data_IF_112916743427
#
_entry.id   IF_112916743427
#
_cell.length_a   1.000
_cell.length_b   1.000
_cell.length_c   1.000
_cell.angle_alpha   90.00
_cell.angle_beta   90.00
_cell.angle_gamma   90.00
#
_symmetry.space_group_name_H-M   'P 1'
#
loop_
_entity.id
_entity.type
_entity.pdbx_description
1 polymer ?
#
# COMPACT_ATOMS: atom_id res chain seq x y z
N UNK A 1 13.43 -6.75 -28.02
CA UNK A 1 13.69 -7.79 -27.37
C UNK A 1 14.88 -8.67 -27.42
N UNK A 2 15.82 -8.44 -28.61
CA UNK A 2 17.24 -9.18 -28.14
C UNK A 2 18.13 -8.53 -27.57
N UNK A 3 17.51 -7.46 -26.86
CA UNK A 3 18.38 -7.01 -25.49
C UNK A 3 17.77 -7.23 -24.04
N UNK A 4 16.63 -7.59 -24.22
CA UNK A 4 16.04 -8.26 -23.03
C UNK A 4 16.21 -10.04 -22.93
N UNK A 5 17.12 -10.28 -23.79
CA UNK A 5 17.85 -11.73 -24.30
C UNK A 5 18.62 -12.00 -23.47
N UNK A 6 19.45 -11.04 -23.69
CA UNK A 6 21.00 -11.11 -23.75
C UNK A 6 21.21 -10.26 -22.10
N UNK A 7 20.71 -9.08 -21.74
CA UNK A 7 20.91 -8.30 -20.77
C UNK A 7 20.23 -8.52 -19.21
N UNK A 8 18.71 -9.61 -19.49
CA UNK A 8 18.55 -10.40 -17.94
C UNK A 8 19.48 -11.29 -17.29
N UNK A 9 20.10 -12.52 -18.35
CA UNK A 9 20.38 -13.45 -17.74
C UNK A 9 21.67 -12.88 -16.97
N UNK A 10 22.16 -12.12 -17.38
CA UNK A 10 23.84 -11.14 -16.59
C UNK A 10 23.59 -11.14 -15.18
N UNK A 11 22.57 -10.90 -15.19
CA UNK A 11 21.88 -9.42 -13.23
C UNK A 11 20.76 -10.44 -13.17
N UNK A 12 20.46 -11.88 -13.88
CA UNK A 12 18.98 -12.90 -12.78
C UNK A 12 19.28 -13.54 -13.46
N UNK A 13 19.28 -14.95 -12.88
CA UNK A 13 19.46 -16.11 -13.08
C UNK A 13 18.17 -16.78 -13.89
N UNK A 14 17.50 -16.07 -14.72
CA UNK A 14 16.20 -16.29 -15.19
C UNK A 14 17.10 -17.20 -16.70
N UNK A 15 16.57 -18.25 -17.16
CA UNK A 15 16.89 -19.09 -18.01
C UNK A 15 16.35 -18.54 -19.96
N UNK A 16 16.67 -18.60 -20.65
CA UNK A 16 16.82 -17.68 -21.93
C UNK A 16 15.26 -18.04 -22.40
N UNK A 17 14.62 -18.44 -22.26
CA UNK A 17 13.02 -19.06 -22.25
C UNK A 17 11.91 -18.10 -21.59
N UNK A 18 12.87 -17.86 -20.32
CA UNK A 18 11.77 -16.96 -18.97
C UNK A 18 12.00 -15.42 -19.43
N UNK A 19 12.93 -15.13 -19.88
CA UNK A 19 13.27 -13.74 -20.22
C UNK A 19 12.32 -13.22 -20.47
N UNK A 20 11.59 -13.57 -21.64
CA UNK A 20 10.46 -12.85 -22.39
C UNK A 20 9.55 -12.42 -21.52
N UNK A 21 8.93 -13.38 -21.00
CA UNK A 21 7.38 -13.53 -19.63
C UNK A 21 7.79 -12.44 -18.79
N UNK A 22 9.29 -12.83 -17.84
CA UNK A 22 10.06 -11.84 -17.04
C UNK A 22 9.37 -10.12 -17.36
N UNK A 23 9.98 -10.26 -18.17
CA UNK A 23 10.19 -8.75 -19.29
C UNK A 23 8.39 -8.13 -18.93
N UNK A 24 7.89 -9.06 -19.56
CA UNK A 24 6.53 -8.36 -19.87
C UNK A 24 5.89 -8.20 -18.21
N UNK A 25 5.94 -9.13 -17.42
CA UNK A 25 5.70 -9.09 -15.88
C UNK A 25 6.20 -8.15 -15.55
N UNK A 26 7.66 -7.71 -15.75
CA UNK A 26 8.37 -6.36 -15.06
C UNK A 26 7.51 -5.24 -16.11
N UNK A 27 7.18 -4.70 -17.03
CA UNK A 27 6.29 -3.82 -17.80
C UNK A 27 5.24 -3.83 -17.21
N UNK A 28 4.23 -4.89 -16.75
CA UNK A 28 3.01 -4.80 -16.67
C UNK A 28 3.23 -4.21 -14.80
N UNK A 29 3.80 -4.98 -14.19
CA UNK A 29 4.20 -4.05 -13.17
C UNK A 29 3.95 -2.54 -13.01
N UNK A 30 5.33 -2.30 -14.15
CA UNK A 30 5.39 -0.68 -14.39
C UNK A 30 4.97 -0.16 -14.41
N UNK A 31 3.96 -0.70 -15.53
CA UNK A 31 2.89 0.45 -16.29
C UNK A 31 1.82 0.24 -15.08
N UNK A 32 1.51 -0.38 -14.25
CA UNK A 32 0.47 -0.54 -13.30
C UNK A 32 0.93 0.40 -12.39
N UNK A 33 1.93 0.48 -11.71
CA UNK A 33 2.18 1.12 -10.45
C UNK A 33 2.74 2.71 -10.73
N UNK A 34 2.98 3.21 -11.99
CA UNK A 34 2.90 4.63 -12.91
C UNK A 34 1.55 5.16 -12.77
N UNK A 35 0.70 4.17 -13.54
CA UNK A 35 -0.78 4.57 -13.47
C UNK A 35 -1.32 5.27 -12.40
N UNK A 36 -1.01 4.19 -11.00
CA UNK A 36 -1.83 4.36 -9.85
C UNK A 36 -0.88 5.66 -9.44
N UNK A 37 0.29 5.71 -9.80
CA UNK A 37 1.38 6.72 -8.55
C UNK A 37 0.68 8.36 -9.51
N UNK A 38 0.44 8.57 -10.28
CA UNK A 38 0.24 9.42 -11.24
C UNK A 38 -1.56 9.82 -10.80
N UNK A 39 -1.84 8.89 -10.14
CA UNK A 39 -4.03 9.59 -9.69
C UNK A 39 -3.77 9.53 -8.38
N UNK A 40 -2.68 9.22 -7.32
CA UNK A 40 -2.49 9.16 -5.89
C UNK A 40 -2.37 11.02 -5.46
N UNK A 41 -1.28 11.69 -6.08
CA UNK A 41 -1.43 13.23 -5.62
C UNK A 41 -2.77 14.11 -5.95
N UNK A 42 -3.33 13.19 -7.22
CA UNK A 42 -4.52 13.78 -7.90
C UNK A 42 -5.75 13.88 -6.66
N UNK A 43 -5.72 12.09 -5.64
CA UNK A 43 -6.84 12.25 -4.79
C UNK A 43 -6.54 12.69 -4.06
N UNK A 44 -5.35 13.13 -3.22
CA UNK A 44 -5.17 14.12 -2.39
C UNK A 44 -5.68 15.74 -2.24
N UNK A 45 -5.29 15.92 -3.41
CA UNK A 45 -6.12 17.40 -4.24
C UNK A 45 -7.08 17.33 -3.64
N UNK A 46 -7.71 16.04 -4.76
CA UNK A 46 -9.29 15.73 -4.50
C UNK A 46 -9.82 15.80 -2.92
N UNK A 47 -9.04 15.27 -2.26
CA UNK A 47 -9.28 15.28 -0.47
C UNK A 47 -9.69 16.50 -0.17
N UNK A 48 -8.82 17.17 -0.77
CA UNK A 48 -9.08 19.29 -0.51
C UNK A 48 -10.24 20.04 -0.82
N UNK A 49 -10.47 20.01 -2.66
CA UNK A 49 -11.28 20.13 -3.36
C UNK A 49 -13.12 19.38 -3.09
N UNK A 50 -12.76 18.16 -2.13
CA UNK A 50 -13.80 17.91 -1.71
C UNK A 50 -14.69 18.17 -0.46
N UNK A 51 -13.36 18.74 0.30
CA UNK A 51 -13.90 19.87 1.67
C UNK A 51 -12.91 18.89 2.95
N UNK A 52 -12.00 19.49 3.25
CA UNK A 52 -11.20 19.22 4.09
C UNK A 52 -11.66 18.68 5.44
N UNK A 53 -12.93 19.32 5.97
CA UNK A 53 -13.94 18.86 6.87
C UNK A 53 -14.82 17.48 6.84
N UNK A 54 -14.72 17.20 5.14
CA UNK A 54 -15.13 16.05 4.95
C UNK A 54 -14.60 14.66 4.95
N UNK A 55 -13.43 15.67 5.30
CA UNK A 55 -12.15 13.91 5.57
C UNK A 55 -12.72 12.80 6.22
N UNK A 56 -13.22 13.31 7.10
CA UNK A 56 -13.67 11.31 7.87
C UNK A 56 -14.68 11.28 7.49
N UNK A 57 -15.77 11.43 6.93
CA UNK A 57 -16.87 11.02 6.25
C UNK A 57 -15.98 10.17 4.66
N UNK A 58 -14.98 10.66 4.63
CA UNK A 58 -14.78 10.48 3.32
C UNK A 58 -13.64 8.53 3.49
N UNK A 59 -13.13 9.04 4.49
CA UNK A 59 -12.64 7.99 5.25
C UNK A 59 -13.46 6.91 5.79
N UNK A 60 -14.73 6.97 6.13
CA UNK A 60 -15.59 6.47 6.50
C UNK A 60 -15.85 5.72 5.34
N UNK A 61 -16.58 6.20 4.98
CA UNK A 61 -17.15 5.63 3.20
C UNK A 61 -15.75 4.58 2.24
N UNK A 62 -14.48 5.31 2.50
CA UNK A 62 -13.52 4.53 1.99
C UNK A 62 -13.39 3.04 2.95
N UNK A 63 -13.39 2.84 4.33
CA UNK A 63 -13.68 2.04 4.75
C UNK A 63 -14.80 1.12 4.80
N UNK A 64 -16.12 1.48 4.94
CA UNK A 64 -16.89 0.94 4.18
C UNK A 64 -17.26 0.43 3.16
N UNK A 65 -17.01 1.02 1.95
CA UNK A 65 -16.60 0.27 0.61
C UNK A 65 -15.52 -0.29 0.94
N UNK A 66 -15.12 -0.72 1.16
CA UNK A 66 -13.77 -1.60 0.77
C UNK A 66 -13.74 -2.98 1.81
N UNK A 67 -14.73 -3.13 3.34
CA UNK A 67 -15.32 -3.86 3.88
C UNK A 67 -16.19 -4.55 3.17
N UNK A 68 -16.98 -3.96 2.17
CA UNK A 68 -17.82 -4.96 1.46
C UNK A 68 -17.67 -5.52 0.31
N UNK A 69 -16.80 -4.62 -0.72
CA UNK A 69 -15.64 -4.46 -1.46
C UNK A 69 -14.94 -5.98 -1.48
N UNK A 70 -14.13 -6.13 -0.83
CA UNK A 70 -13.05 -7.34 -0.34
C UNK A 70 -13.33 -8.39 -0.38
N UNK A 71 -14.46 -8.54 0.13
CA UNK A 71 -15.58 -10.24 0.44
C UNK A 71 -16.05 -10.52 -1.45
N UNK A 72 -16.65 -9.27 -1.60
CA UNK A 72 -16.96 -9.64 -3.03
C UNK A 72 -15.92 -10.18 -4.14
N UNK A 73 -14.91 -9.47 -3.99
CA UNK A 73 -13.62 -9.38 -4.59
C UNK A 73 -13.11 -10.90 -4.49
N UNK A 74 -13.35 -11.42 -3.07
CA UNK A 74 -12.19 -12.87 -3.22
C UNK A 74 -13.50 -13.70 -3.34
N UNK A 75 -14.87 -13.29 -3.99
CA UNK A 75 -15.56 -15.15 -3.95
C UNK A 75 -15.28 -14.47 -5.61
N UNK A 76 -15.31 -13.63 -5.83
CA UNK A 76 -15.05 -13.40 -7.52
C UNK A 76 -13.84 -13.86 -8.35
N UNK A 77 -12.95 -13.77 -7.68
CA UNK A 77 -11.63 -14.90 -7.66
C UNK A 77 -11.80 -16.22 -8.02
N UNK A 78 -12.88 -16.24 -7.31
CA UNK A 78 -12.83 -18.09 -7.05
C UNK A 78 -14.04 -18.83 -8.41
N UNK A 79 -14.76 -17.37 -8.85
CA UNK A 79 -15.62 -18.00 -10.42
C UNK A 79 -15.21 -17.59 -11.86
N UNK A 80 -14.34 -16.48 -11.93
CA UNK A 80 -13.83 -16.37 -13.22
C UNK A 80 -12.65 -16.88 -13.27
N UNK A 81 -12.16 -16.89 -14.75
CA UNK A 81 -10.86 -17.57 -15.63
C UNK A 81 -9.98 -15.79 -14.87
N UNK A 82 -9.01 -16.19 -14.80
CA UNK A 82 -8.69 -15.30 -14.26
C UNK A 82 -8.07 -13.75 -15.16
N UNK A 83 -7.40 -14.39 -16.25
CA UNK A 83 -7.26 -13.14 -17.55
C UNK A 83 -8.90 -12.52 -17.76
N UNK A 84 -9.97 -12.76 -17.90
CA UNK A 84 -10.98 -12.36 -18.07
C UNK A 84 -11.64 -11.68 -16.83
N UNK A 85 -10.77 -11.46 -15.47
CA UNK A 85 -11.65 -10.95 -14.56
C UNK A 85 -10.65 -9.97 -14.80
N UNK A 86 -9.38 -10.11 -14.91
CA UNK A 86 -8.66 -8.67 -14.94
C UNK A 86 -8.60 -8.15 -16.02
N UNK A 87 -9.43 -8.20 -17.25
CA UNK A 87 -9.75 -7.33 -18.56
C UNK A 87 -11.38 -6.72 -17.90
N UNK A 88 -11.73 -7.16 -17.78
CA UNK A 88 -13.18 -6.78 -16.56
C UNK A 88 -12.70 -5.59 -15.62
N UNK A 89 -11.94 -5.99 -14.70
CA UNK A 89 -11.93 -5.11 -13.55
C UNK A 89 -10.82 -3.74 -14.25
N UNK A 90 -9.61 -4.04 -15.39
CA UNK A 90 -9.56 -3.19 -15.88
C UNK A 90 -9.82 -1.85 -16.71
N UNK A 91 -10.80 -2.31 -17.99
CA UNK A 91 -11.98 -2.04 -18.43
C UNK A 91 -12.99 -1.44 -17.62
N UNK A 92 -13.50 -1.96 -16.58
CA UNK A 92 -13.77 -0.92 -15.49
C UNK A 92 -13.49 -0.06 -15.07
N UNK A 93 -12.63 -0.19 -14.30
CA UNK A 93 -11.84 1.42 -13.79
C UNK A 93 -11.27 2.08 -14.93
N UNK A 94 -10.94 1.65 -16.12
CA UNK A 94 -10.30 2.44 -17.05
C UNK A 94 -11.47 3.20 -17.70
N UNK A 95 -12.67 2.67 -17.81
CA UNK A 95 -13.99 3.14 -17.88
C UNK A 95 -14.69 4.57 -16.67
N UNK A 96 -14.07 4.01 -15.40
CA UNK A 96 -14.63 5.10 -14.41
C UNK A 96 -13.57 6.57 -14.64
N UNK A 97 -11.89 6.17 -15.20
CA UNK A 97 -11.12 7.15 -15.25
C UNK A 97 -11.88 8.54 -16.41
N UNK A 98 -12.45 8.09 -17.64
CA UNK A 98 -12.72 8.26 -18.28
C UNK A 98 -14.20 9.40 -18.25
N UNK A 99 -15.06 8.26 -17.32
CA UNK A 99 -16.50 9.27 -16.54
C UNK A 99 -15.88 10.34 -15.75
N UNK A 100 -14.86 10.28 -14.77
CA UNK A 100 -13.99 10.78 -13.86
C UNK A 100 -13.58 12.37 -14.96
N UNK A 101 -12.80 11.85 -15.43
CA UNK A 101 -12.22 12.77 -16.96
C UNK A 101 -13.42 14.00 -17.47
N UNK A 102 -14.72 13.57 -17.89
CA UNK A 102 -15.71 14.12 -18.13
C UNK A 102 -16.38 14.89 -17.15
N UNK A 103 -16.59 14.55 -15.98
CA UNK A 103 -17.01 15.30 -15.27
C UNK A 103 -16.26 16.54 -14.33
N UNK A 104 -15.39 15.80 -14.71
CA UNK A 104 -13.56 17.32 -13.61
C UNK A 104 -13.66 17.91 -15.06
N UNK A 105 -13.80 17.77 -16.14
CA UNK A 105 -13.48 18.75 -17.27
C UNK A 105 -14.99 19.70 -17.77
N UNK A 106 -16.34 19.19 -17.76
CA UNK A 106 -17.68 19.57 -17.24
C UNK A 106 -18.03 20.07 -15.95
N UNK A 107 -16.75 20.25 -15.04
CA UNK A 107 -17.15 20.49 -13.51
C UNK A 107 -18.41 20.52 -13.03
N UNK A 108 -18.86 19.47 -13.54
CA UNK A 108 -20.43 18.33 -12.71
C UNK A 108 -20.02 17.95 -11.54
N UNK A 109 -20.65 18.87 -10.65
CA UNK A 109 -20.70 18.78 -9.05
C UNK A 109 -19.44 18.65 -8.12
N UNK A 110 -18.49 19.73 -8.51
CA UNK A 110 -16.47 19.27 -8.25
C UNK A 110 -16.61 18.89 -6.82
N UNK A 111 -17.58 19.55 -5.89
CA UNK A 111 -16.87 18.51 -4.81
C UNK A 111 -17.19 16.99 -4.30
N UNK A 112 -18.63 16.95 -5.03
CA UNK A 112 -19.29 14.82 -5.24
C UNK A 112 -18.18 14.30 -5.94
N UNK A 113 -17.65 14.76 -6.81
CA UNK A 113 -16.88 14.16 -8.17
C UNK A 113 -15.70 13.82 -6.97
N UNK A 114 -14.71 14.98 -6.59
CA UNK A 114 -13.76 14.59 -5.49
C UNK A 114 -13.56 13.92 -4.46
N UNK A 115 -15.02 14.01 -3.69
CA UNK A 115 -15.24 12.72 -2.83
C UNK A 115 -15.22 11.61 -3.09
N UNK A 116 -16.53 11.45 -4.62
CA UNK A 116 -16.33 9.95 -4.74
C UNK A 116 -14.80 9.37 -5.61
N UNK A 117 -14.15 10.23 -6.35
CA UNK A 117 -12.59 9.80 -6.87
C UNK A 117 -11.76 9.61 -5.85
N UNK A 118 -11.74 10.02 -4.43
CA UNK A 118 -10.93 9.64 -3.44
C UNK A 118 -11.19 8.34 -2.85
N UNK A 119 -12.73 7.68 -2.62
CA UNK A 119 -13.19 6.67 -2.24
C UNK A 119 -13.05 5.33 -3.35
N UNK A 120 -13.09 5.85 -4.86
CA UNK A 120 -12.64 5.27 -5.68
C UNK A 120 -11.21 4.76 -6.12
N UNK A 121 -10.70 5.71 -5.61
CA UNK A 121 -9.21 5.40 -5.84
C UNK A 121 -8.60 4.95 -4.50
N UNK A 122 -8.81 4.74 -3.63
CA UNK A 122 -8.68 3.92 -2.24
C UNK A 122 -9.06 2.15 -2.94
N UNK A 123 -10.02 1.97 -3.43
CA UNK A 123 -10.60 0.79 -3.70
C UNK A 123 -9.79 0.33 -4.56
N UNK A 124 -9.45 1.19 -6.02
CA UNK A 124 -8.64 1.07 -7.13
C UNK A 124 -7.40 0.32 -6.47
N UNK A 125 -6.84 1.21 -5.36
CA UNK A 125 -5.50 0.75 -5.27
C UNK A 125 -5.41 -1.05 -5.17
N UNK A 126 -6.44 -1.56 -4.13
CA UNK A 126 -6.06 -2.60 -3.55
C UNK A 126 -6.78 -3.75 -4.63
N UNK A 127 -7.30 -3.79 -5.19
CA UNK A 127 -7.32 -4.53 -6.59
C UNK A 127 -6.32 -4.57 -7.80
N UNK A 128 -5.91 -3.39 -8.01
CA UNK A 128 -5.14 -3.42 -8.69
C UNK A 128 -3.97 -4.49 -8.29
N UNK A 129 -3.10 -4.32 -7.28
CA UNK A 129 -1.85 -4.39 -6.90
C UNK A 129 -2.55 -5.89 -6.35
N UNK A 130 -3.36 -6.77 -5.82
CA UNK A 130 -4.06 -7.94 -5.46
C UNK A 130 -4.36 -8.52 -6.62
N UNK A 131 -4.63 -8.18 -8.06
CA UNK A 131 -5.20 -8.98 -8.89
C UNK A 131 -3.83 -9.25 -9.67
N UNK A 132 -2.63 -8.08 -9.70
CA UNK A 132 -1.39 -8.61 -10.36
C UNK A 132 -0.86 -9.47 -9.83
N UNK A 133 -0.52 -9.55 -8.38
CA UNK A 133 0.36 -10.46 -7.99
C UNK A 133 -0.39 -12.11 -8.03
N UNK A 134 -2.19 -12.40 -7.68
CA UNK A 134 -2.73 -13.45 -8.23
C UNK A 134 -2.54 -13.93 -9.82
N UNK A 135 -2.17 -13.30 -10.53
CA UNK A 135 -1.38 -13.84 -12.12
C UNK A 135 -0.10 -14.01 -11.90
N UNK A 136 0.53 -13.19 -11.49
CA UNK A 136 2.00 -13.79 -10.99
C UNK A 136 2.32 -15.28 -10.41
N UNK A 137 1.64 -15.59 -9.54
CA UNK A 137 1.55 -17.20 -8.46
C UNK A 137 1.05 -17.82 -9.67
N UNK A 138 -0.42 -17.79 -11.04
CA UNK A 138 -0.24 -18.79 -11.96
C UNK A 138 0.48 -19.04 -12.93
N UNK A 139 0.93 -17.93 -13.36
CA UNK A 139 1.85 -17.79 -14.56
C UNK A 139 3.37 -18.28 -14.18
N UNK A 140 4.16 -18.53 -12.86
CA UNK A 140 5.27 -18.89 -12.36
C UNK A 140 5.58 -19.61 -11.78
N UNK A 141 5.95 -20.84 -11.73
CA UNK A 141 6.27 -21.97 -10.67
C UNK A 141 6.78 -22.23 -9.61
N UNK A 142 6.83 -22.13 -8.81
CA UNK A 142 7.18 -21.67 -7.12
C UNK A 142 8.76 -20.84 -7.17
N UNK A 143 9.13 -22.38 -8.13
CA UNK A 143 10.91 -22.27 -7.53
C UNK A 143 11.10 -20.96 -8.99
N UNK A 144 10.68 -20.58 -10.02
CA UNK A 144 10.21 -19.83 -10.56
C UNK A 144 10.55 -18.49 -9.86
N UNK A 145 9.50 -18.54 -9.15
CA UNK A 145 8.99 -16.94 -8.41
C UNK A 145 9.87 -16.57 -7.49
N UNK A 146 10.76 -17.86 -6.58
CA UNK A 146 11.75 -17.49 -5.44
C UNK A 146 12.99 -16.43 -6.44
N UNK A 147 13.17 -16.92 -7.63
CA UNK A 147 14.50 -16.27 -8.41
C UNK A 147 13.36 -15.06 -8.92
N UNK A 148 12.66 -14.90 -9.72
CA UNK A 148 12.23 -13.79 -10.46
C UNK A 148 11.16 -12.61 -10.17
N UNK A 149 10.45 -13.22 -8.67
CA UNK A 149 9.42 -11.60 -8.31
C UNK A 149 10.18 -10.70 -7.53
N UNK A 150 11.43 -10.90 -7.06
CA UNK A 150 12.18 -9.43 -7.23
C UNK A 150 12.33 -9.24 -8.17
N UNK A 151 12.52 -9.38 -9.53
CA UNK A 151 12.95 -8.19 -10.74
C UNK A 151 11.70 -7.90 -10.83
N UNK A 152 11.02 -8.42 -11.18
CA UNK A 152 9.20 -8.15 -11.39
C UNK A 152 8.69 -7.14 -10.62
N UNK A 153 9.26 -7.36 -8.95
CA UNK A 153 8.73 -6.01 -7.99
C UNK A 153 9.54 -4.95 -8.78
N UNK A 154 10.94 -4.89 -8.77
CA UNK A 154 11.81 -3.55 -9.15
C UNK A 154 10.95 -2.74 -10.37
N UNK A 155 10.17 -3.53 -11.43
CA UNK A 155 9.41 -2.67 -11.83
C UNK A 155 8.31 -2.28 -11.17
N UNK A 156 7.74 -2.33 -10.16
CA UNK A 156 6.83 -1.71 -9.50
C UNK A 156 7.42 -0.24 -9.58
N UNK A 157 8.47 -0.90 -8.28
CA UNK A 157 9.26 0.22 -7.72
C UNK A 157 9.47 1.63 -8.30
N UNK A 158 10.02 1.14 -10.11
CA UNK A 158 10.29 2.15 -11.08
C UNK A 158 9.17 3.00 -11.48
N UNK A 159 8.15 2.19 -11.20
CA UNK A 159 6.76 2.44 -11.72
C UNK A 159 5.94 3.61 -10.84
N UNK A 160 6.49 3.10 -9.58
CA UNK A 160 6.26 4.53 -8.00
C UNK A 160 7.11 5.39 -8.22
N UNK A 161 7.64 5.11 -8.78
CA UNK A 161 9.25 6.68 -8.88
C UNK A 161 8.74 7.56 -10.09
N UNK A 162 8.64 6.81 -11.29
CA UNK A 162 8.16 7.17 -12.62
C UNK A 162 6.69 8.19 -12.39
N UNK A 163 5.81 7.56 -12.25
CA UNK A 163 4.49 8.21 -11.72
C UNK A 163 4.49 9.38 -11.31
N UNK A 164 5.07 9.59 -9.92
CA UNK A 164 4.96 11.10 -9.42
C UNK A 164 6.02 12.07 -10.49
N UNK A 165 6.97 11.27 -11.19
CA UNK A 165 7.71 12.44 -12.01
C UNK A 165 6.96 12.93 -13.03
N UNK A 166 6.22 12.07 -13.61
CA UNK A 166 5.44 12.58 -14.83
C UNK A 166 4.38 13.32 -14.43
N UNK A 167 3.61 13.29 -13.43
CA UNK A 167 2.69 13.98 -12.37
C UNK A 167 3.34 15.69 -12.43
N UNK A 168 4.70 15.46 -11.65
CA UNK A 168 5.10 16.86 -11.83
C UNK A 168 5.15 17.68 -13.02
N UNK A 169 6.06 16.94 -13.85
CA UNK A 169 6.54 17.71 -15.53
C UNK A 169 5.19 17.93 -15.83
N UNK A 170 4.61 17.17 -15.94
CA UNK A 170 2.79 17.02 -16.81
C UNK A 170 2.08 18.37 -16.13
N UNK A 171 2.16 18.56 -14.52
CA UNK A 171 0.94 19.16 -14.18
C UNK A 171 1.35 20.84 -14.59
N UNK A 172 2.73 21.01 -15.16
CA UNK A 172 2.75 22.31 -16.29
C UNK A 172 1.94 22.47 -17.16
N UNK A 173 1.93 21.28 -17.89
CA UNK A 173 1.77 21.89 -19.48
C UNK A 173 0.43 21.22 -19.79
N UNK A 174 -0.08 20.77 -18.78
CA UNK A 174 -1.36 19.96 -19.29
C UNK A 174 -2.69 20.03 -17.77
N UNK A 175 -3.98 20.59 -18.01
CA UNK A 175 -4.50 20.55 -16.40
C UNK A 175 -4.56 18.82 -15.94
N UNK A 176 -4.83 19.04 -14.48
CA UNK A 176 -5.22 17.81 -13.80
C UNK A 176 -6.08 16.57 -14.28
N UNK A 177 -7.25 17.38 -14.91
CA UNK A 177 -8.29 16.14 -15.51
C UNK A 177 -7.63 15.10 -16.91
N UNK A 178 -6.44 15.91 -17.42
CA UNK A 178 -5.51 15.04 -18.26
C UNK A 178 -4.57 14.27 -18.25
N UNK A 179 -4.10 14.53 -17.02
CA UNK A 179 -3.26 13.29 -16.47
C UNK A 179 -4.35 11.99 -15.47
N UNK A 180 -5.48 12.17 -15.80
CA UNK A 180 -6.50 11.08 -15.69
C UNK A 180 -6.18 10.00 -17.14
N UNK A 181 -6.18 10.42 -18.69
CA UNK A 181 -6.00 9.78 -19.60
C UNK A 181 -4.81 9.26 -19.64
N UNK A 182 -3.55 9.95 -18.92
CA UNK A 182 -2.34 9.12 -19.42
C UNK A 182 -2.35 8.05 -18.28
N UNK A 183 -3.02 8.33 -17.18
CA UNK A 183 -3.15 6.55 -16.54
C UNK A 183 -4.18 5.79 -16.99
N UNK A 184 -5.24 6.12 -17.93
CA UNK A 184 -6.33 4.89 -18.77
C UNK A 184 -4.84 4.63 -19.93
N UNK A 185 -4.19 5.00 -20.29
CA UNK A 185 -2.99 5.10 -21.43
C UNK A 185 -1.93 3.56 -20.64
N UNK A 186 -1.94 3.86 -19.77
CA UNK A 186 -1.14 2.61 -18.85
C UNK A 186 -2.00 1.49 -18.47
N UNK A 187 -3.09 2.03 -17.99
CA UNK A 187 -4.09 0.81 -17.99
C UNK A 187 -4.50 -0.32 -19.09
N UNK A 188 -4.05 0.53 -20.34
CA UNK A 188 -4.22 -0.22 -21.98
C UNK A 188 -2.85 -0.93 -22.27
N UNK A 189 -1.82 -0.48 -21.66
CA UNK A 189 -0.55 -0.82 -21.98
C UNK A 189 -0.26 -2.32 -20.74
N UNK A 190 -1.06 -2.15 -19.70
CA UNK A 190 -1.38 -3.53 -18.78
C UNK A 190 -2.10 -4.53 -19.71
N UNK A 191 -3.04 -3.96 -19.84
CA UNK A 191 -3.91 -4.94 -21.00
C UNK A 191 -3.46 -5.54 -22.01
N UNK A 192 -2.11 -4.74 -22.40
CA UNK A 192 -1.55 -5.66 -24.07
C UNK A 192 -0.80 -6.46 -23.08
N UNK A 193 0.45 -6.21 -22.05
CA UNK A 193 0.89 -6.77 -21.66
C UNK A 193 0.63 -8.49 -20.76
N UNK A 194 -0.46 -8.04 -20.86
CA UNK A 194 -1.57 -9.40 -20.18
C UNK A 194 -1.58 -10.32 -21.18
N UNK A 195 -2.19 -9.57 -22.37
CA UNK A 195 -2.49 -10.67 -23.47
C UNK A 195 -1.13 -11.56 -24.09
N UNK A 196 -0.12 -10.60 -24.13
CA UNK A 196 1.37 -11.52 -24.35
C UNK A 196 1.09 -12.30 -23.26
N UNK A 197 1.46 -12.30 -21.94
CA UNK A 197 1.89 -13.09 -20.85
C UNK A 197 0.96 -14.04 -21.05
N UNK A 198 -0.40 -13.98 -21.50
CA UNK A 198 -1.46 -14.99 -21.80
C UNK A 198 -1.18 -16.06 -22.88
N UNK A 199 -0.85 -15.51 -24.01
CA UNK A 199 -0.71 -16.07 -25.22
C UNK A 199 0.71 -16.84 -24.95
N UNK A 200 1.89 -16.53 -24.35
CA UNK A 200 3.12 -17.34 -23.46
C UNK A 200 2.78 -18.20 -22.73
N UNK A 201 1.74 -18.19 -22.25
CA UNK A 201 1.19 -19.24 -20.89
C UNK A 201 0.38 -20.30 -21.93
N UNK A 202 -0.62 -20.16 -22.84
CA UNK A 202 -1.32 -21.02 -23.53
C UNK A 202 -0.09 -21.84 -24.75
N UNK A 203 1.30 -21.42 -25.04
CA UNK A 203 2.38 -21.74 -25.54
C UNK A 203 2.65 -22.86 -25.33
N UNK A 204 2.70 -23.40 -23.48
CA UNK A 204 3.13 -24.05 -22.61
C UNK A 204 2.68 -25.20 -22.83
N UNK A 205 3.14 -26.15 -23.42
CA UNK A 205 2.42 -27.97 -23.00
C UNK A 205 2.09 -28.35 -21.23
N UNK A 206 2.66 -27.50 -20.66
CA UNK A 206 3.22 -28.06 -19.33
C UNK A 206 2.06 -27.73 -18.23
N UNK A 207 0.97 -26.82 -18.78
CA UNK A 207 0.37 -26.44 -17.38
C UNK A 207 -1.15 -26.46 -17.68
N UNK A 208 -1.67 -27.73 -18.06
CA UNK A 208 -2.81 -27.93 -17.85
C UNK A 208 -3.43 -28.67 -16.73
N UNK A 209 -2.57 -28.68 -15.74
CA UNK A 209 -2.61 -29.54 -14.81
C UNK A 209 -2.40 -29.26 -13.18
N UNK A 210 -1.96 -28.31 -13.07
CA UNK A 210 -1.80 -27.62 -11.70
C UNK A 210 -3.08 -27.14 -11.19
N UNK A 211 -3.88 -27.88 -10.56
CA UNK A 211 -5.26 -27.32 -9.64
C UNK A 211 -4.62 -27.79 -8.71
N UNK A 212 -3.49 -26.50 -8.05
CA UNK A 212 -3.47 -26.63 -6.95
C UNK A 212 -3.62 -25.12 -5.74
N UNK A 213 -5.11 -25.04 -6.04
CA UNK A 213 -5.49 -24.59 -4.56
C UNK A 213 -6.96 -25.51 -3.47
N UNK A 214 -6.32 -26.15 -2.86
CA UNK A 214 -7.66 -26.05 -1.93
C UNK A 214 -8.02 -25.19 -1.83
N UNK A 215 -9.56 -24.83 -1.90
CA UNK A 215 -9.83 -23.77 -1.13
C UNK A 215 -9.41 -23.30 0.28
N UNK A 216 -9.00 -22.02 0.43
CA UNK A 216 -8.42 -22.34 1.56
C UNK A 216 -10.16 -22.14 2.84
N UNK A 217 -10.74 -23.11 3.34
CA UNK A 217 -11.47 -23.57 3.58
C UNK A 217 -11.67 -22.58 4.79
N UNK A 218 -12.91 -22.26 5.60
CA UNK A 218 -13.82 -21.42 6.71
C UNK A 218 -14.61 -20.11 6.82
N UNK A 219 -15.01 -19.86 7.69
CA UNK A 219 -16.05 -17.80 7.87
C UNK A 219 -14.64 -17.26 7.64
N UNK A 220 -14.96 -16.13 6.93
CA UNK A 220 -14.10 -15.09 7.45
C UNK A 220 -14.11 -14.65 9.10
N UNK A 221 -15.48 -14.94 9.96
CA UNK A 221 -15.44 -14.89 11.00
C UNK A 221 -14.44 -15.69 11.87
N UNK A 222 -14.36 -16.60 11.39
CA UNK A 222 -13.11 -17.19 11.93
C UNK A 222 -11.58 -16.41 12.43
N UNK A 223 -11.19 -15.44 10.94
CA UNK A 223 -10.50 -14.75 11.14
C UNK A 223 -10.57 -13.54 11.94
N UNK A 224 -11.61 -12.90 12.50
CA UNK A 224 -11.66 -11.78 13.03
C UNK A 224 -11.90 -12.59 14.54
N UNK A 225 -12.34 -13.81 14.61
CA UNK A 225 -12.21 -14.56 16.16
C UNK A 225 -10.90 -14.38 16.59
N UNK A 226 -10.06 -14.85 15.86
CA UNK A 226 -8.95 -15.77 16.03
C UNK A 226 -8.01 -13.94 16.45
N UNK A 227 -7.99 -13.09 15.38
CA UNK A 227 -7.48 -11.95 16.03
C UNK A 227 -8.08 -10.85 17.18
N UNK A 228 -9.14 -11.40 17.49
CA UNK A 228 -9.17 -11.01 18.62
C UNK A 228 -9.51 -11.53 20.30
N UNK A 229 -8.98 -12.77 19.61
CA UNK A 229 -8.99 -14.04 20.79
C UNK A 229 -7.52 -14.16 21.23
N UNK A 230 -6.35 -14.24 20.46
CA UNK A 230 -4.99 -13.85 20.58
C UNK A 230 -4.26 -13.03 20.88
N UNK A 231 -3.99 -13.17 22.41
CA UNK A 231 -3.25 -11.45 22.89
C UNK A 231 -1.58 -11.14 21.92
N UNK A 232 -1.67 -11.98 21.33
CA UNK A 232 0.12 -11.50 20.48
C UNK A 232 -0.73 -11.10 19.02
N UNK A 233 -1.68 -11.45 18.67
CA UNK A 233 -2.44 -10.76 17.65
C UNK A 233 -3.39 -9.81 18.11
N UNK A 234 -4.14 -9.24 19.07
CA UNK A 234 -3.98 -8.17 19.41
C UNK A 234 -3.03 -6.82 20.31
N UNK A 235 -1.86 -7.75 19.84
CA UNK A 235 -1.02 -6.69 20.12
C UNK A 235 -0.61 -6.14 18.63
N UNK A 236 -0.57 -6.77 17.89
CA UNK A 236 -0.34 -6.55 16.18
C UNK A 236 -1.78 -5.58 16.13
N UNK A 237 -2.52 -5.69 16.11
CA UNK A 237 -3.88 -4.66 15.89
C UNK A 237 -3.60 -3.49 16.76
N UNK A 238 -2.98 -3.44 18.17
CA UNK A 238 -2.87 -2.21 18.68
C UNK A 238 -1.57 -1.50 18.25
N UNK A 239 -0.51 -1.92 17.42
CA UNK A 239 0.94 -1.08 16.86
C UNK A 239 -0.08 -0.88 15.74
N UNK A 240 -0.67 -1.37 15.30
CA UNK A 240 -1.03 -1.00 13.69
C UNK A 240 -2.49 -0.12 14.23
N UNK A 241 -2.88 0.00 14.69
CA UNK A 241 -3.97 1.14 15.14
C UNK A 241 -3.15 2.82 15.68
N UNK A 242 -1.90 2.03 16.42
CA UNK A 242 -1.36 3.37 16.92
C UNK A 242 -0.50 4.03 15.75
N UNK A 243 -0.02 3.19 14.33
CA UNK A 243 0.70 3.35 13.40
C UNK A 243 -0.47 4.30 12.57
N UNK A 244 -1.87 4.16 12.42
CA UNK A 244 -2.68 4.77 11.39
C UNK A 244 -3.12 5.67 12.10
N UNK A 245 -3.25 5.71 13.68
CA UNK A 245 -3.74 6.97 14.40
C UNK A 245 -2.67 8.01 14.14
N UNK A 246 -1.51 8.01 14.57
CA UNK A 246 -0.81 8.80 14.26
C UNK A 246 -0.44 9.67 12.64
N UNK A 247 -0.62 8.61 11.35
CA UNK A 247 -0.61 8.53 10.32
C UNK A 247 -1.42 9.73 9.81
N UNK A 248 -2.99 9.49 10.23
CA UNK A 248 -4.29 10.02 9.60
C UNK A 248 -4.33 11.32 10.25
N UNK A 249 -3.58 11.45 11.75
CA UNK A 249 -3.29 12.81 12.35
C UNK A 249 -2.48 13.64 11.30
N UNK A 250 -1.67 13.07 11.00
CA UNK A 250 -0.36 13.66 10.07
C UNK A 250 -1.29 14.11 8.58
N UNK A 251 -1.95 13.28 8.41
CA UNK A 251 -2.36 13.53 6.86
C UNK A 251 -3.32 14.45 6.98
N UNK A 252 -4.34 14.86 7.97
CA UNK A 252 -5.56 15.37 7.93
C UNK A 252 -4.49 17.12 8.25
N UNK A 253 -3.69 17.15 8.93
CA UNK A 253 -2.85 18.33 9.23
C UNK A 253 -2.35 18.72 7.73
N UNK A 254 -1.75 17.80 6.89
CA UNK A 254 -1.07 17.95 5.87
C UNK A 254 -2.05 18.68 4.91
N UNK A 255 -3.17 17.88 4.82
CA UNK A 255 -4.27 18.35 3.56
C UNK A 255 -4.92 20.37 4.02
N UNK A 256 -5.17 20.10 5.59
CA UNK A 256 -5.85 21.71 5.89
C UNK A 256 -4.65 22.65 5.64
N UNK A 257 -2.86 22.45 6.38
CA UNK A 257 -1.71 23.59 5.98
C UNK A 257 -1.90 23.59 4.47
N UNK A 258 -1.91 22.73 3.33
CA UNK A 258 -1.81 22.82 2.05
C UNK A 258 -3.06 23.35 1.42
N UNK A 259 -4.22 23.24 1.92
CA UNK A 259 -5.64 23.63 1.50
C UNK A 259 -5.24 25.21 2.32
N UNK A 260 -4.84 25.76 2.50
CA UNK A 260 -4.97 26.95 3.66
C UNK A 260 -3.44 27.83 2.75
N UNK A 261 -2.21 27.17 2.50
CA UNK A 261 -1.02 27.72 2.32
C UNK A 261 -1.06 27.87 0.77
N UNK A 262 -1.33 26.57 0.30
CA UNK A 262 -1.53 26.35 -1.60
C UNK A 262 -2.73 26.71 -1.79
N UNK A 263 -2.89 28.21 -2.70
CA UNK A 263 -4.11 28.27 -3.44
C UNK A 263 -4.70 27.32 -4.95
N UNK A 264 -3.55 26.99 -5.75
CA UNK A 264 -3.89 26.30 -6.57
C UNK A 264 -3.67 24.69 -6.69
N UNK A 265 -4.77 24.71 -7.55
CA UNK A 265 -4.88 23.08 -7.32
C UNK A 265 -3.77 22.28 -7.73
N UNK A 266 -2.82 22.49 -9.10
CA UNK A 266 -2.03 22.18 -9.74
C UNK A 266 -0.44 22.11 -8.71
N UNK A 267 -0.54 23.54 -8.19
CA UNK A 267 0.44 23.42 -7.05
C UNK A 267 0.40 22.56 -5.80
N UNK A 268 -0.53 22.08 -5.40
CA UNK A 268 -1.19 20.75 -4.62
C UNK A 268 -0.44 19.84 -5.09
N UNK A 269 -1.14 19.46 -6.05
CA UNK A 269 -0.60 18.40 -6.62
C UNK A 269 0.73 17.85 -7.29
N UNK A 270 1.49 19.21 -7.66
CA UNK A 270 2.66 18.77 -7.52
C UNK A 270 3.54 18.71 -6.06
N UNK A 271 3.28 19.40 -5.23
CA UNK A 271 3.52 19.48 -3.73
C UNK A 271 2.93 17.82 -3.45
N UNK A 272 2.28 17.08 -3.31
CA UNK A 272 1.90 15.63 -3.38
C UNK A 272 2.68 14.54 -4.03
N UNK A 273 2.58 15.23 -5.86
CA UNK A 273 3.26 13.66 -6.10
C UNK A 273 5.14 14.27 -6.35
N UNK A 274 5.73 15.12 -5.55
CA UNK A 274 7.05 15.80 -4.96
C UNK A 274 7.46 14.75 -3.55
N UNK A 275 6.43 14.75 -2.90
CA UNK A 275 6.59 14.05 -1.50
C UNK A 275 5.98 12.93 -1.90
N UNK A 276 5.78 11.81 -3.18
CA UNK A 276 5.81 10.39 -3.27
C UNK A 276 7.13 10.41 -3.91
N UNK A 277 7.12 10.61 -4.59
CA UNK A 277 8.52 10.86 -5.28
C UNK A 277 9.91 10.50 -5.04
N UNK A 278 10.15 11.55 -3.49
CA UNK A 278 11.18 11.08 -2.81
C UNK A 278 10.96 10.27 -1.95
N UNK A 279 9.72 10.07 -1.07
CA UNK A 279 9.23 8.78 -0.60
C UNK A 279 9.82 7.45 -1.10
N UNK A 280 9.37 7.68 -2.41
CA UNK A 280 9.61 6.05 -3.42
C UNK A 280 11.39 5.92 -3.49
N UNK A 281 11.45 7.11 -3.71
CA UNK A 281 13.42 6.66 -4.08
C UNK A 281 14.10 6.93 -2.36
N UNK A 282 13.89 7.52 -1.55
CA UNK A 282 14.56 7.06 -0.40
C UNK A 282 14.19 5.84 0.28
N UNK A 283 13.18 5.13 -0.03
CA UNK A 283 12.39 3.95 0.04
C UNK A 283 13.43 2.98 -0.30
N UNK A 284 13.65 3.37 -1.76
CA UNK A 284 14.35 2.44 -2.57
C UNK A 284 15.55 1.85 -2.23
N UNK A 285 16.58 3.32 -2.14
CA UNK A 285 17.57 3.51 -1.64
C UNK A 285 17.73 2.82 -0.28
N UNK A 286 16.61 2.86 0.61
CA UNK A 286 17.06 2.48 2.02
C UNK A 286 16.77 0.86 2.18
N UNK A 287 15.51 0.03 1.07
CA UNK A 287 15.77 -1.17 1.16
C UNK A 287 16.67 -2.16 0.71
N UNK A 288 17.42 -1.18 -0.35
CA UNK A 288 18.67 -1.98 -0.79
C UNK A 288 19.93 -2.32 -0.06
N UNK A 289 19.95 -0.56 0.79
CA UNK A 289 21.01 -0.80 1.24
C UNK A 289 21.23 -1.00 3.26
N UNK A 290 19.82 -0.53 3.73
CA UNK A 290 19.58 -0.89 5.16
C UNK A 290 18.42 -1.71 5.69
N UNK A 291 17.65 -2.50 4.78
CA UNK A 291 16.63 -2.92 5.91
C UNK A 291 17.11 -4.50 6.09
N UNK A 292 17.90 -5.14 5.68
CA UNK A 292 18.85 -6.34 5.78
C UNK A 292 19.56 -6.02 6.87
N UNK A 293 20.04 -5.66 6.67
CA UNK A 293 21.67 -5.08 7.87
C UNK A 293 20.75 -4.57 8.99
N UNK A 294 19.92 -3.65 8.93
CA UNK A 294 19.23 -3.19 10.65
C UNK A 294 18.48 -4.60 11.13
N UNK A 295 18.11 -5.53 10.18
CA UNK A 295 17.09 -6.67 11.04
C UNK A 295 18.28 -7.26 11.28
N UNK A 296 19.20 -7.44 10.61
CA UNK A 296 20.38 -8.62 11.19
C UNK A 296 21.16 -8.26 12.07
N UNK A 297 21.81 -7.15 12.18
CA UNK A 297 22.07 -6.52 13.78
C UNK A 297 21.61 -6.09 14.60
N UNK A 298 20.44 -5.22 14.84
CA UNK A 298 19.59 -4.76 16.12
C UNK A 298 18.58 -5.74 16.21
N UNK A 299 18.41 -6.70 15.48
CA UNK A 299 17.45 -7.82 15.54
C UNK A 299 15.86 -6.74 15.81
N UNK A 300 14.55 -7.57 15.14
CA UNK A 300 13.47 -7.36 15.24
C UNK A 300 12.88 -6.25 16.01
N UNK A 301 13.08 -5.68 17.31
CA UNK A 301 13.00 -5.15 18.56
C UNK A 301 13.08 -3.55 17.75
N UNK A 302 14.02 -3.48 17.31
CA UNK A 302 14.84 -2.27 16.47
C UNK A 302 13.95 -1.97 15.30
N UNK A 303 13.55 -2.60 14.50
CA UNK A 303 12.76 -2.15 13.57
C UNK A 303 11.69 -1.59 13.74
N UNK A 304 11.00 -2.54 14.84
CA UNK A 304 9.36 -2.12 14.96
C UNK A 304 9.47 -0.99 16.11
N UNK A 305 10.59 -0.34 16.51
CA UNK A 305 10.29 0.45 17.30
C UNK A 305 11.36 2.10 17.04
N UNK A 306 12.03 2.06 15.98
CA UNK A 306 12.50 3.19 15.20
C UNK A 306 11.46 4.40 14.39
N UNK A 307 10.35 3.78 14.10
CA UNK A 307 9.28 4.35 13.62
C UNK A 307 8.60 5.20 14.73
N UNK A 308 7.65 4.91 15.89
CA UNK A 308 7.07 5.15 16.48
C UNK A 308 8.28 5.91 17.33
N UNK A 309 9.70 6.22 17.71
CA UNK A 309 10.49 7.25 18.32
C UNK A 309 10.55 8.17 16.95
N UNK A 310 10.77 7.50 15.75
CA UNK A 310 11.16 9.21 15.43
C UNK A 310 9.58 9.87 15.20
N UNK A 311 8.27 9.05 15.03
CA UNK A 311 7.20 9.79 15.56
C UNK A 311 6.83 10.52 16.46
N UNK A 312 7.35 9.83 18.16
CA UNK A 312 7.59 10.96 18.99
C UNK A 312 8.52 12.30 18.78
N UNK A 313 9.13 12.07 18.30
CA UNK A 313 10.08 13.44 18.16
C UNK A 313 9.58 13.98 16.53
N UNK A 314 9.28 13.51 15.73
CA UNK A 314 8.42 14.47 14.55
C UNK A 314 6.84 15.39 15.45
N UNK A 315 6.21 14.69 16.27
CA UNK A 315 5.17 15.18 16.46
C UNK A 315 5.89 16.27 17.98
N UNK A 316 6.41 15.84 18.52
CA UNK A 316 7.42 17.28 19.62
C UNK A 316 7.62 18.34 18.49
N UNK A 317 8.74 17.86 17.58
CA UNK A 317 8.91 19.24 16.70
C UNK A 317 7.79 19.87 16.17
N UNK A 318 6.44 19.62 15.63
CA UNK A 318 5.46 20.04 14.84
C UNK A 318 4.95 20.78 16.44
N UNK A 319 4.63 20.46 17.48
CA UNK A 319 4.12 20.98 18.59
C UNK A 319 4.76 22.21 18.90
N UNK A 320 6.18 22.27 18.64
CA UNK A 320 6.72 23.73 19.01
C UNK A 320 6.62 24.50 17.63
N UNK A 321 6.83 24.10 16.28
CA UNK A 321 6.96 24.37 15.17
C UNK A 321 5.94 23.91 14.25
N UNK A 322 4.34 24.33 14.41
CA UNK A 322 3.57 23.79 12.90
C UNK A 322 3.66 24.55 11.72
N UNK A 323 4.73 24.33 10.95
CA UNK A 323 4.98 25.04 9.77
C UNK A 323 4.94 23.73 8.45
N UNK A 324 4.43 24.29 7.66
CA UNK A 324 4.03 22.89 6.72
C UNK A 324 4.97 22.41 6.21
N UNK A 325 6.46 22.84 6.25
CA UNK A 325 7.63 22.19 5.33
C UNK A 325 8.16 21.22 6.97
N UNK A 326 8.02 21.73 7.90
CA UNK A 326 8.27 20.60 9.01
C UNK A 326 7.10 19.22 8.54
N UNK A 327 5.90 19.29 8.56
CA UNK A 327 4.76 18.52 8.75
C UNK A 327 5.43 17.64 7.38
N UNK A 328 5.95 18.28 6.22
CA UNK A 328 6.19 17.77 4.91
C UNK A 328 7.30 16.90 5.50
N UNK A 329 8.33 17.33 5.60
CA UNK A 329 9.71 16.54 6.16
C UNK A 329 9.17 15.15 6.92
N UNK A 330 8.71 15.72 8.10
CA UNK A 330 7.83 14.46 8.97
C UNK A 330 7.17 13.26 8.39
N UNK A 331 6.35 13.68 7.38
CA UNK A 331 5.71 12.89 6.91
C UNK A 331 6.73 12.45 5.27
N UNK A 332 7.78 12.61 5.14
CA UNK A 332 8.82 11.85 4.08
C UNK A 332 9.41 10.78 5.21
N UNK A 333 9.84 11.07 6.03
CA UNK A 333 10.94 10.50 7.15
C UNK A 333 10.28 9.45 7.79
N UNK A 334 8.33 9.94 7.92
CA UNK A 334 7.89 8.72 8.59
C UNK A 334 7.50 7.69 7.44
N UNK A 335 7.11 8.07 6.19
CA UNK A 335 6.67 7.37 5.53
C UNK A 335 7.78 6.27 4.97
N UNK A 336 8.91 6.71 4.78
CA UNK A 336 10.07 6.07 4.06
C UNK A 336 10.27 5.03 5.64
N UNK A 337 10.59 5.83 6.70
CA UNK A 337 10.45 4.33 8.28
C UNK A 337 9.45 3.10 7.93
N UNK A 338 7.94 3.69 7.25
CA UNK A 338 7.14 2.70 7.55
C UNK A 338 7.34 1.75 6.32
N UNK A 339 7.70 2.26 5.07
CA UNK A 339 7.83 1.23 3.75
C UNK A 339 9.15 0.71 3.83
N UNK A 340 10.03 1.13 4.33
CA UNK A 340 11.24 0.80 4.04
C UNK A 340 11.85 -0.79 5.34
N UNK A 341 11.27 -0.14 6.59
CA UNK A 341 11.48 -1.09 7.84
C UNK A 341 10.25 -1.38 8.72
N UNK A 342 9.53 -0.46 9.16
CA UNK A 342 8.35 -1.10 10.05
C UNK A 342 7.59 -2.17 9.30
N UNK A 343 7.14 -1.65 7.86
CA UNK A 343 6.19 -2.97 6.87
C UNK A 343 7.03 -4.23 7.16
N UNK A 344 8.25 -4.48 6.76
CA UNK A 344 8.97 -5.53 6.74
C UNK A 344 8.84 -6.36 8.06
N UNK A 345 9.28 -5.36 8.96
CA UNK A 345 9.16 -5.99 10.58
C UNK A 345 8.09 -6.45 11.06
N UNK A 346 6.70 -6.14 10.73
CA UNK A 346 5.56 -6.10 10.71
C UNK A 346 5.27 -7.39 10.14
N UNK A 347 5.72 -8.09 8.94
CA UNK A 347 5.64 -9.21 7.94
C UNK A 347 6.14 -10.39 8.70
N UNK A 348 7.08 -9.97 9.61
CA UNK A 348 8.23 -10.98 9.70
C UNK A 348 7.05 -11.76 11.65
N UNK A 349 6.42 -10.47 12.02
CA UNK A 349 5.39 -10.98 13.38
C UNK A 349 4.29 -12.49 12.58
N UNK A 350 3.75 -12.23 11.55
CA UNK A 350 2.91 -13.03 11.01
C UNK A 350 4.24 -14.51 10.61
N UNK A 351 4.83 -14.92 10.35
CA UNK A 351 5.93 -15.88 10.75
C UNK A 351 5.69 -17.33 11.57
N UNK A 352 5.41 -16.63 13.08
CA UNK A 352 5.24 -17.68 13.77
C UNK A 352 3.75 -17.99 14.51
N UNK A 353 2.86 -16.95 13.96
CA UNK A 353 1.37 -17.72 13.81
C UNK A 353 1.59 -18.96 12.67
N UNK A 354 -0.14 -19.32 13.09
CA UNK A 354 -0.20 -20.61 12.31
C UNK A 354 -0.89 -20.27 10.95
N UNK A 355 -1.04 -21.34 10.03
CA UNK A 355 -1.18 -20.81 8.68
C UNK A 355 -2.76 -20.39 8.60
N UNK A 356 -4.07 -20.95 9.19
CA UNK A 356 -5.12 -20.46 9.32
C UNK A 356 -5.06 -18.73 9.73
N UNK A 357 -4.11 -18.52 11.15
CA UNK A 357 -4.33 -16.91 11.22
C UNK A 357 -3.53 -15.91 10.33
N UNK A 358 -2.65 -16.78 9.50
CA UNK A 358 -1.62 -16.15 8.66
C UNK A 358 -2.28 -15.85 7.54
N UNK A 359 -3.48 -16.19 6.83
CA UNK A 359 -4.34 -16.03 5.84
C UNK A 359 -5.39 -15.25 6.42
N UNK A 360 -5.94 -15.83 7.30
CA UNK A 360 -7.81 -14.80 7.75
C UNK A 360 -7.39 -13.96 8.71
N UNK A 361 -6.32 -13.71 9.38
CA UNK A 361 -6.16 -12.84 11.14
C UNK A 361 -5.54 -11.83 10.40
N UNK A 362 -4.63 -11.94 9.21
CA UNK A 362 -3.74 -10.76 8.81
C UNK A 362 -4.92 -10.02 7.69
N UNK A 363 -5.23 -10.23 6.64
CA UNK A 363 -5.92 -10.03 5.67
C UNK A 363 -6.74 -8.55 6.67
N UNK A 364 -7.84 -9.51 7.35
CA UNK A 364 -8.93 -8.18 8.34
C UNK A 364 -7.71 -7.21 9.28
N UNK A 365 -6.54 -7.74 9.54
CA UNK A 365 -5.48 -6.73 10.23
C UNK A 365 -5.65 -5.23 8.99
N UNK A 366 -4.95 -5.98 8.11
CA UNK A 366 -4.36 -5.19 7.10
C UNK A 366 -5.37 -4.39 6.71
N UNK A 367 -6.48 -4.80 6.49
CA UNK A 367 -7.61 -3.57 5.87
C UNK A 367 -8.62 -3.47 6.62
N UNK A 368 -9.07 -3.87 7.66
CA UNK A 368 -10.45 -3.46 8.26
C UNK A 368 -9.78 -2.88 10.03
N UNK A 369 -8.47 -2.98 10.72
CA UNK A 369 -7.84 -2.64 11.53
C UNK A 369 -7.15 -1.09 10.91
N UNK A 370 -6.48 -1.34 9.77
CA UNK A 370 -6.00 0.31 9.17
C UNK A 370 -6.54 1.23 8.68
N UNK A 371 -7.89 0.64 7.77
CA UNK A 371 -8.92 1.63 7.17
C UNK A 371 -10.02 2.10 8.35
N UNK A 372 -10.07 1.20 9.69
CA UNK A 372 -10.96 1.41 10.92
C UNK A 372 -9.77 2.16 11.31
N UNK A 373 -9.02 2.31 11.29
CA UNK A 373 -8.08 3.41 12.06
C UNK A 373 -7.71 4.24 11.67
N UNK A 374 -7.89 4.44 10.14
CA UNK A 374 -8.21 5.99 9.80
C UNK A 374 -9.29 6.67 9.92
N UNK A 375 -10.74 5.33 9.61
CA UNK A 375 -12.05 6.55 10.11
C UNK A 375 -11.87 7.17 11.52
N UNK A 376 -11.63 5.96 12.65
CA UNK A 376 -11.98 6.13 13.68
C UNK A 376 -11.20 7.28 13.68
N UNK A 377 -10.07 7.78 14.03
CA UNK A 377 -8.79 8.82 13.89
C UNK A 377 -9.17 10.12 13.11
N UNK A 378 -10.05 9.83 12.51
CA UNK A 378 -10.34 11.30 11.50
C UNK A 378 -11.89 11.66 12.26
N UNK A 379 -12.82 10.79 12.89
CA UNK A 379 -13.88 11.30 13.48
C UNK A 379 -13.24 12.11 15.37
N UNK A 380 -11.98 10.84 16.10
CA UNK A 380 -11.45 11.46 17.09
C UNK A 380 -11.03 12.63 16.95
N UNK A 381 -10.35 13.17 16.05
CA UNK A 381 -9.52 14.23 15.50
C UNK A 381 -10.71 15.38 15.24
N UNK A 382 -11.46 15.45 14.84
CA UNK A 382 -12.89 16.48 14.29
C UNK A 382 -13.58 16.63 15.98
N UNK A 383 -13.81 15.83 16.44
CA UNK A 383 -14.77 15.58 18.08
C UNK A 383 -13.64 16.53 18.88
N UNK A 384 -12.59 16.22 19.07
CA UNK A 384 -10.92 16.84 19.71
C UNK A 384 -11.34 18.22 19.59
N UNK A 385 -11.49 18.71 17.90
CA UNK A 385 -11.14 20.02 17.33
C UNK A 385 -12.78 20.91 17.76
N UNK A 386 -13.36 20.20 17.91
CA UNK A 386 -14.55 21.21 18.23
C UNK A 386 -14.58 21.10 19.84
N UNK A 387 -13.91 20.82 20.59
CA UNK A 387 -13.68 20.86 22.10
C UNK A 387 -12.25 22.07 22.28
N UNK A 388 -12.14 22.83 21.21
CA UNK A 388 -10.90 23.83 21.09
C UNK A 388 -9.47 23.45 20.84
N UNK A 389 -9.39 22.28 21.07
CA UNK A 389 -8.00 22.09 21.08
C UNK A 389 -7.34 21.93 19.65
N UNK A 390 -5.91 22.43 19.78
CA UNK A 390 -5.41 23.14 18.45
C UNK A 390 -4.54 21.98 18.01
N UNK A 391 -4.46 22.22 16.84
CA UNK A 391 -3.29 20.87 15.98
C UNK A 391 -2.01 20.35 17.00
N UNK A 392 -1.54 21.75 17.70
CA UNK A 392 -0.27 22.03 18.21
C UNK A 392 -0.29 21.36 19.58
N UNK A 393 -1.70 21.41 20.47
CA UNK A 393 -2.23 20.24 21.35
C UNK A 393 -2.20 19.01 20.92
N UNK A 394 -2.71 18.71 19.62
CA UNK A 394 -2.62 17.18 19.48
C UNK A 394 -1.60 16.72 19.25
N UNK A 395 -0.84 17.61 18.43
CA UNK A 395 1.03 17.15 18.42
C UNK A 395 1.35 16.48 19.65
N UNK A 396 1.17 17.01 20.52
CA UNK A 396 1.87 16.93 22.06
C UNK A 396 1.20 15.96 22.98
N UNK A 397 -0.08 15.50 22.57
CA UNK A 397 -0.79 14.67 23.05
C UNK A 397 -0.65 13.30 22.47
N UNK A 398 0.26 13.30 20.89
CA UNK A 398 0.68 12.24 19.83
C UNK A 398 1.88 11.81 20.45
N UNK A 399 2.56 12.50 21.08
CA UNK A 399 4.21 12.17 21.60
C UNK A 399 3.90 11.06 22.95
N UNK A 400 3.22 10.93 23.62
CA UNK A 400 2.85 10.10 24.25
C UNK A 400 2.79 8.63 24.17
N UNK A 401 1.46 8.86 23.10
CA UNK A 401 0.84 7.49 21.98
C UNK A 401 2.25 7.09 21.65
N UNK A 402 2.96 7.52 21.01
CA UNK A 402 4.25 7.29 20.05
C UNK A 402 4.93 6.39 20.66
N UNK A 403 5.39 6.69 21.99
CA UNK A 403 6.21 6.18 23.06
C UNK A 403 5.63 4.48 23.09
N UNK A 404 4.02 4.91 24.07
CA UNK A 404 3.92 3.83 24.04
C UNK A 404 3.24 2.93 22.54
N UNK A 405 3.40 3.07 21.25
CA UNK A 405 3.52 2.52 20.44
C UNK A 405 4.66 1.91 20.80
N UNK A 406 5.79 2.54 20.88
CA UNK A 406 7.07 2.04 20.57
C UNK A 406 7.20 0.34 22.24
N UNK A 407 6.98 0.92 22.77
CA UNK A 407 6.61 -0.23 23.80
C UNK A 407 6.06 -1.18 23.26
N UNK A 408 5.11 -1.16 22.81
CA UNK A 408 3.99 -2.11 22.22
C UNK A 408 5.11 -2.95 20.96
N UNK A 409 5.42 -2.20 20.25
CA UNK A 409 6.40 -2.86 19.27
C UNK A 409 7.76 -3.78 20.14
N UNK A 410 8.36 -3.14 20.93
CA UNK A 410 9.24 -4.15 22.18
C UNK A 410 9.01 -5.46 22.39
N UNK A 411 7.61 -5.32 23.08
CA UNK A 411 7.00 -6.05 24.00
C UNK A 411 6.07 -7.22 22.37
N UNK A 412 5.89 -6.97 21.29
CA UNK A 412 5.45 -7.88 20.17
C UNK A 412 7.31 -8.60 19.89
N UNK A 413 7.93 -7.96 19.43
CA UNK A 413 9.21 -8.49 19.47
C UNK A 413 10.02 -9.73 20.33
N UNK A 414 9.85 -9.32 21.65
CA UNK A 414 9.87 -10.40 22.97
C UNK A 414 8.98 -11.54 22.73
N UNK A 415 7.49 -11.47 22.52
CA UNK A 415 7.01 -12.45 22.16
C UNK A 415 6.94 -13.25 20.86
N UNK A 416 7.51 -12.43 19.66
CA UNK A 416 8.10 -13.18 18.47
C UNK A 416 9.38 -14.54 19.26
N UNK A 417 10.29 -13.65 19.18
CA UNK A 417 11.24 -14.72 19.56
C UNK A 417 11.08 -15.84 20.59
N UNK A 418 10.21 -15.84 21.94
CA UNK A 418 9.62 -16.93 22.78
C UNK A 418 8.60 -18.20 21.67
N UNK A 419 8.05 -16.93 21.18
CA UNK A 419 7.37 -18.40 20.06
C UNK A 419 7.84 -18.77 18.89
N UNK A 420 9.23 -18.11 18.48
CA UNK A 420 9.77 -18.58 17.96
C UNK A 420 11.08 -20.11 18.31
N UNK A 421 11.27 -19.67 19.39
CA UNK A 421 12.44 -20.76 20.07
C UNK A 421 11.48 -21.73 20.31
N UNK A 422 10.08 -21.56 21.09
CA UNK A 422 9.10 -22.54 21.42
C UNK A 422 9.03 -23.83 20.52
N UNK A 423 8.69 -22.86 19.15
CA UNK A 423 8.54 -23.79 17.86
C UNK A 423 9.82 -24.55 17.58
N UNK A 424 11.19 -23.98 17.88
CA UNK A 424 12.42 -24.57 17.27
C UNK A 424 12.30 -26.03 18.24
N UNK A 425 12.01 -26.28 19.44
CA UNK A 425 12.53 -27.19 20.19
C UNK A 425 11.54 -28.08 20.43
N UNK A 426 9.85 -28.15 19.55
CA UNK A 426 8.94 -28.97 19.23
C UNK A 426 9.78 -29.66 17.77
N UNK A 427 10.23 -29.23 17.20
CA UNK A 427 11.08 -30.21 15.59
C UNK A 427 12.26 -30.42 15.98
N UNK A 428 12.15 -30.84 17.19
CA UNK A 428 13.92 -31.52 17.56
C UNK A 428 13.13 -33.39 17.80
N UNK A 429 13.88 -33.97 17.15
CA UNK A 429 13.78 -35.22 17.11
C UNK A 429 13.49 -35.67 18.68
N UNK A 430 12.68 -36.76 19.31
CA UNK A 430 12.94 -37.26 21.12
C UNK A 430 14.45 -38.03 21.24
N UNK A 431 14.82 -37.05 21.90
CA UNK A 431 16.58 -37.67 22.36
C UNK A 431 16.15 -38.99 22.67
N UNK A 432 16.62 -40.23 21.90
CA UNK A 432 16.99 -42.17 21.90
C UNK A 432 17.48 -42.02 23.34
#
# INVERSE_FOLDING_TARGET
MVWLRDVLPSVTDAEPDEAVPVGWAFLYFFCLLCGYYILRPIRDEMAIEGGVQHLPWMMTATFVTLLLVTPLFGWLSTRAPRYRLLLIVYTFFGTNLLLFFVAMMGHLSPQWTARAFFVWLSVFNLFVVSVFWSVMVDLFTPAQGARLFGVIAAGGSIGAMVGPLLTTGLTYLVPIPVLLLVSVGFLVACGFCLHRLDRWAMAQPARQGSGQDEPIGGSIWAGVRSALSSPYLLGICLYLFFLTTTATFLYLEQMRMVSEQIPSPEGRTRLFSLIDLVVNVLTFLMQVTMTSRVISRFGLASALVVLPVASAIGFGVIGMMPFLAVLVLFTIVRRVGEYALAKPAREVLFTVVSREEKYKAKNFIDTAISRGGDATTGWIVSGVKVLGVTAGQMAWILVPLSLLWGLVGWFLARQEEKLRQSRTMVDLPPSK
#
